data_IF_545296435880
#
_entry.id   IF_545296435880
#
_cell.length_a   1.000
_cell.length_b   1.000
_cell.length_c   1.000
_cell.angle_alpha   90.00
_cell.angle_beta   90.00
_cell.angle_gamma   90.00
#
_symmetry.space_group_name_H-M   'P 1'
#
loop_
_entity.id
_entity.type
_entity.pdbx_description
1 polymer ?
#
# COMPACT_ATOMS: atom_id res chain seq x y z
N UNK A 1 2.77 3.23 22.55
CA UNK A 1 2.24 2.94 21.75
C UNK A 1 0.28 3.13 21.72
N UNK A 2 0.26 4.49 21.79
CA UNK A 2 -1.53 4.79 22.74
C UNK A 2 -2.28 4.06 21.47
N UNK A 3 -3.58 3.99 22.29
CA UNK A 3 -4.29 3.78 21.27
C UNK A 3 -4.95 4.76 20.11
N UNK A 4 -4.74 5.60 20.17
CA UNK A 4 -4.67 6.59 19.39
C UNK A 4 -3.93 6.75 18.25
N UNK A 5 -2.56 6.09 18.19
CA UNK A 5 -2.02 6.57 17.04
C UNK A 5 -2.03 4.87 16.64
N UNK A 6 -2.76 3.76 16.83
CA UNK A 6 -3.12 2.98 16.52
C UNK A 6 -4.45 2.93 15.77
N UNK A 7 -5.31 3.99 16.36
CA UNK A 7 -6.44 4.17 15.61
C UNK A 7 -6.39 5.52 14.13
N UNK A 8 -5.07 5.89 14.14
CA UNK A 8 -4.83 6.83 13.27
C UNK A 8 -4.28 6.33 11.95
N UNK A 9 -3.47 5.15 12.42
CA UNK A 9 -2.91 4.26 11.37
C UNK A 9 -3.94 3.30 10.74
N UNK A 10 -5.09 3.03 11.60
CA UNK A 10 -6.27 2.04 11.09
C UNK A 10 -6.62 3.11 9.93
N UNK A 11 -7.24 4.29 10.35
CA UNK A 11 -7.89 5.47 9.56
C UNK A 11 -7.26 5.91 7.99
N UNK A 12 -5.74 5.99 8.41
CA UNK A 12 -4.80 5.85 7.10
C UNK A 12 -4.84 4.76 6.10
N UNK A 13 -5.02 3.63 6.97
CA UNK A 13 -5.05 2.37 6.16
C UNK A 13 -6.46 2.08 5.43
N UNK A 14 -7.28 2.59 5.95
CA UNK A 14 -8.99 2.68 5.50
C UNK A 14 -8.96 3.09 4.48
N UNK A 15 -8.41 4.57 4.32
CA UNK A 15 -8.55 5.91 3.32
C UNK A 15 -8.09 5.49 2.07
N UNK A 16 -6.82 4.47 1.72
CA UNK A 16 -6.58 3.87 0.67
C UNK A 16 -6.68 2.66 -0.35
N UNK A 17 -7.75 1.61 0.64
CA UNK A 17 -8.16 0.53 0.63
C UNK A 17 -9.50 0.96 -0.80
N UNK A 18 -10.47 2.13 -0.89
CA UNK A 18 -11.08 2.35 -1.22
C UNK A 18 -10.47 2.42 -2.81
N UNK A 19 -8.89 3.14 -3.24
CA UNK A 19 -8.74 3.97 -4.70
C UNK A 19 -7.91 2.61 -5.22
N UNK A 20 -8.00 1.41 -4.97
CA UNK A 20 -7.78 0.22 -5.16
C UNK A 20 -8.49 -0.73 -5.82
N UNK A 21 -9.97 -0.32 -5.25
CA UNK A 21 -11.15 -1.85 -5.79
C UNK A 21 -12.23 -1.23 -6.37
N UNK A 22 -12.06 0.45 -6.93
CA UNK A 22 -13.16 0.47 -7.33
C UNK A 22 -12.99 0.61 -8.63
N UNK A 23 -13.29 -0.40 -9.59
CA UNK A 23 -13.90 -0.84 -10.91
C UNK A 23 -14.28 0.62 -11.56
N UNK A 24 -13.77 1.05 -12.73
CA UNK A 24 -14.56 1.47 -14.11
C UNK A 24 -15.83 2.25 -13.95
N UNK A 25 -15.82 3.40 -13.62
CA UNK A 25 -17.00 4.47 -13.56
C UNK A 25 -17.73 4.27 -14.58
N UNK A 26 -18.76 3.79 -14.76
CA UNK A 26 -19.97 3.68 -15.90
C UNK A 26 -20.70 4.99 -16.26
N UNK A 27 -20.40 5.39 -17.20
CA UNK A 27 -21.11 6.70 -18.03
C UNK A 27 -22.69 6.31 -18.12
N UNK A 28 -22.79 7.02 -17.38
CA UNK A 28 -24.59 7.77 -18.04
C UNK A 28 -24.69 8.89 -17.95
N UNK A 29 -25.41 9.71 -18.86
CA UNK A 29 -26.01 11.15 -19.66
C UNK A 29 -26.97 10.96 -18.92
N UNK A 30 -27.67 12.22 -18.14
CA UNK A 30 -28.11 13.23 -18.36
C UNK A 30 -28.44 14.77 -17.82
N UNK A 31 -28.50 15.39 -18.92
CA UNK A 31 -29.13 16.86 -19.35
C UNK A 31 -29.52 17.39 -17.79
N UNK A 32 -29.82 18.97 -17.56
CA UNK A 32 -29.44 20.01 -17.45
C UNK A 32 -29.31 20.73 -16.55
N UNK A 33 -28.59 22.48 -16.34
CA UNK A 33 -28.78 23.53 -17.19
C UNK A 33 -28.08 24.23 -16.94
N UNK A 34 -27.27 25.64 -17.11
CA UNK A 34 -27.00 26.79 -16.87
C UNK A 34 -25.76 27.04 -17.27
N UNK A 35 -25.53 28.45 -17.83
CA UNK A 35 -24.26 28.47 -18.26
C UNK A 35 -22.58 29.09 -17.65
N UNK A 36 -21.85 27.71 -16.94
CA UNK A 36 -20.80 28.09 -16.40
C UNK A 36 -19.75 26.80 -16.91
N UNK A 37 -20.17 26.44 -18.13
CA UNK A 37 -19.16 25.51 -18.63
C UNK A 37 -17.43 25.30 -18.67
N UNK A 38 -17.36 26.60 -18.26
CA UNK A 38 -16.02 26.75 -18.32
C UNK A 38 -15.19 26.38 -16.83
N UNK A 39 -16.01 26.65 -16.03
CA UNK A 39 -15.55 26.77 -14.75
C UNK A 39 -15.72 25.36 -14.05
N UNK A 40 -16.81 24.61 -14.46
CA UNK A 40 -17.22 23.40 -14.05
C UNK A 40 -15.58 22.26 -14.84
N UNK A 41 -15.56 22.45 -16.23
CA UNK A 41 -14.71 21.94 -17.17
C UNK A 41 -13.55 21.80 -16.68
N UNK A 42 -13.10 23.32 -16.26
CA UNK A 42 -11.53 23.62 -15.65
C UNK A 42 -11.71 22.53 -14.28
N UNK A 43 -12.95 23.02 -13.16
CA UNK A 43 -12.74 22.16 -12.02
C UNK A 43 -12.58 20.13 -11.92
N UNK A 44 -13.14 20.24 -13.14
CA UNK A 44 -13.25 18.14 -13.36
C UNK A 44 -11.44 18.27 -13.69
N UNK A 45 -11.04 19.19 -15.02
CA UNK A 45 -9.66 18.33 -14.82
C UNK A 45 -8.74 18.96 -13.72
N UNK A 46 -8.95 19.83 -12.95
CA UNK A 46 -8.36 19.81 -12.31
C UNK A 46 -8.56 18.55 -10.91
N UNK A 47 -9.24 18.05 -10.76
CA UNK A 47 -10.11 17.11 -9.79
C UNK A 47 -8.78 15.81 -10.23
N UNK A 48 -9.29 15.47 -11.82
CA UNK A 48 -8.91 14.99 -12.66
C UNK A 48 -7.41 15.00 -12.38
N UNK A 49 -6.96 15.75 -12.81
CA UNK A 49 -5.20 16.02 -12.59
C UNK A 49 -4.40 15.42 -11.16
N UNK A 50 -5.40 16.03 -10.28
CA UNK A 50 -4.71 15.39 -8.54
C UNK A 50 -5.37 13.95 -8.46
N UNK A 51 -6.43 13.64 -8.66
CA UNK A 51 -6.37 12.16 -9.12
C UNK A 51 -5.44 11.21 -9.72
N UNK A 52 -5.10 11.77 -10.88
CA UNK A 52 -3.70 11.01 -11.56
C UNK A 52 -2.62 11.09 -10.69
N UNK A 53 -2.47 12.94 -10.39
CA UNK A 53 -1.23 12.58 -9.32
C UNK A 53 -1.41 12.27 -8.19
N UNK A 54 -2.63 11.77 -7.32
CA UNK A 54 -2.44 11.09 -6.81
C UNK A 54 -2.22 9.50 -6.61
N UNK A 55 -2.52 9.04 -8.11
CA UNK A 55 -2.58 7.56 -8.22
C UNK A 55 -1.16 7.10 -8.57
N UNK A 56 -0.18 8.25 -9.09
CA UNK A 56 1.17 7.83 -9.31
C UNK A 56 1.81 8.16 -8.17
N UNK A 57 1.52 9.09 -7.34
CA UNK A 57 1.97 8.95 -5.65
C UNK A 57 1.84 7.87 -5.34
N UNK A 58 0.94 7.18 -4.86
CA UNK A 58 0.28 6.28 -3.85
C UNK A 58 1.15 5.11 -4.69
N UNK A 59 0.89 5.12 -6.07
CA UNK A 59 1.61 3.77 -6.77
C UNK A 59 3.55 3.60 -6.55
N UNK A 60 3.81 4.80 -6.36
CA UNK A 60 5.44 5.04 -6.28
C UNK A 60 5.49 4.81 -4.69
N UNK A 61 4.73 5.28 -3.96
CA UNK A 61 4.77 5.00 -2.60
C UNK A 61 5.08 3.73 -2.06
N UNK A 62 3.71 2.61 -2.42
CA UNK A 62 3.67 1.22 -2.74
C UNK A 62 5.22 0.46 -2.86
N UNK A 63 5.31 0.76 -4.43
CA UNK A 63 6.55 0.22 -4.54
C UNK A 63 8.21 0.52 -3.68
N UNK A 64 7.87 1.75 -3.17
CA UNK A 64 9.18 2.22 -2.08
C UNK A 64 8.80 1.25 -0.92
N UNK A 65 7.43 0.67 -0.37
CA UNK A 65 7.51 0.21 0.65
C UNK A 65 7.71 -1.40 0.33
N UNK A 66 7.55 -2.19 -1.00
CA UNK A 66 7.73 -3.16 -1.59
C UNK A 66 9.25 -3.36 -1.08
N UNK A 67 9.93 -2.35 -1.75
CA UNK A 67 11.51 -2.86 -1.69
C UNK A 67 12.15 -2.33 0.24
N UNK A 68 11.00 -1.87 1.10
CA UNK A 68 11.99 -1.31 1.81
C UNK A 68 10.95 -3.14 2.98
N UNK A 69 10.04 -3.41 2.33
CA UNK A 69 9.95 -4.92 3.07
C UNK A 69 10.54 -6.29 2.35
N UNK A 70 10.78 -5.64 0.94
CA UNK A 70 11.63 -7.03 0.65
C UNK A 70 13.17 -6.74 1.52
N UNK A 71 14.01 -5.45 1.50
CA UNK A 71 14.82 -5.73 2.66
C UNK A 71 15.27 -5.97 3.69
N UNK A 72 13.80 -5.68 4.62
CA UNK A 72 13.34 -6.44 6.34
C UNK A 72 13.47 -7.88 5.93
N UNK A 73 12.84 -8.30 5.13
CA UNK A 73 12.39 -10.05 5.49
C UNK A 73 13.82 -10.53 5.08
N UNK A 74 15.14 -9.89 4.49
CA UNK A 74 16.06 -10.40 3.96
C UNK A 74 16.57 -10.29 4.97
N UNK A 75 16.91 -9.28 6.30
CA UNK A 75 17.22 -9.21 7.72
C UNK A 75 17.04 -10.72 8.58
N UNK A 76 15.67 -10.29 8.56
CA UNK A 76 15.40 -10.85 9.30
C UNK A 76 15.28 -13.05 9.32
N UNK A 77 15.32 -13.15 7.97
CA UNK A 77 15.91 -14.49 7.44
C UNK A 77 17.37 -14.48 7.94
N UNK A 78 18.07 -13.55 7.57
CA UNK A 78 19.80 -13.65 7.57
C UNK A 78 19.71 -13.69 9.83
N UNK A 79 19.31 -13.50 10.69
CA UNK A 79 19.14 -12.88 11.83
C UNK A 79 18.47 -14.21 12.20
N UNK A 80 17.44 -14.65 12.10
CA UNK A 80 16.50 -15.57 12.48
C UNK A 80 17.55 -17.01 12.28
N UNK A 81 18.08 -17.27 11.14
CA UNK A 81 19.34 -18.16 10.99
C UNK A 81 20.28 -18.57 11.81
N UNK A 82 20.93 -16.85 12.27
CA UNK A 82 21.80 -16.93 12.77
C UNK A 82 21.60 -17.08 14.53
N UNK A 83 20.93 -16.90 15.10
CA UNK A 83 19.92 -17.08 16.68
C UNK A 83 19.53 -18.43 16.65
N UNK A 84 19.15 -19.13 15.57
CA UNK A 84 19.01 -20.74 15.61
C UNK A 84 20.33 -21.64 15.69
N UNK A 85 21.69 -21.35 14.45
CA UNK A 85 22.65 -21.82 14.52
C UNK A 85 22.92 -21.74 15.92
N UNK A 86 23.40 -20.50 16.13
CA UNK A 86 24.37 -19.90 17.49
C UNK A 86 23.64 -20.44 18.77
N UNK A 87 22.71 -20.96 18.81
CA UNK A 87 21.78 -21.69 19.83
C UNK A 87 21.39 -20.86 21.19
N UNK A 88 21.64 -19.35 20.81
CA UNK A 88 21.69 -18.90 21.79
C UNK A 88 19.93 -18.56 22.30
N UNK A 89 19.26 -18.34 21.11
CA UNK A 89 17.49 -18.47 21.82
C UNK A 89 17.16 -19.23 20.26
N UNK A 90 16.95 -20.23 20.32
CA UNK A 90 16.78 -21.26 18.94
C UNK A 90 15.00 -21.09 18.83
N UNK A 91 14.09 -20.86 19.69
CA UNK A 91 13.20 -20.73 19.61
C UNK A 91 12.92 -19.14 19.08
N UNK A 92 13.31 -18.04 19.46
CA UNK A 92 13.23 -16.78 18.88
C UNK A 92 13.62 -16.87 17.55
N UNK A 93 14.76 -17.57 17.12
CA UNK A 93 15.46 -17.70 15.77
C UNK A 93 14.48 -18.68 14.80
N UNK A 94 13.48 -19.31 15.11
CA UNK A 94 12.70 -20.36 14.39
C UNK A 94 11.58 -18.98 13.94
N UNK A 95 11.07 -18.55 15.03
CA UNK A 95 9.84 -17.47 14.77
C UNK A 95 10.18 -16.54 13.71
N UNK A 96 11.74 -15.62 13.79
CA UNK A 96 12.14 -14.96 13.23
C UNK A 96 11.69 -15.67 11.45
N UNK A 97 12.80 -16.87 11.29
CA UNK A 97 12.63 -17.36 9.98
C UNK A 97 11.32 -17.66 9.62
N UNK A 98 10.60 -18.04 10.06
CA UNK A 98 8.55 -18.00 9.88
C UNK A 98 8.33 -17.07 9.37
N UNK A 99 8.45 -15.98 9.97
CA UNK A 99 8.20 -13.99 9.99
C UNK A 99 8.59 -13.75 8.80
N UNK A 100 9.81 -13.94 8.56
CA UNK A 100 10.67 -13.78 7.43
C UNK A 100 9.84 -14.31 5.99
N UNK A 101 9.71 -15.61 5.97
CA UNK A 101 8.86 -16.29 4.99
C UNK A 101 7.43 -15.71 4.75
N UNK A 102 6.38 -15.48 5.82
CA UNK A 102 5.32 -15.01 5.69
C UNK A 102 5.70 -13.76 5.20
N UNK A 103 6.46 -13.18 5.91
CA UNK A 103 6.51 -11.36 5.11
C UNK A 103 6.75 -11.50 3.69
N UNK A 104 7.76 -12.48 3.08
CA UNK A 104 8.25 -12.54 1.59
C UNK A 104 7.15 -13.11 0.70
N UNK A 105 6.32 -13.34 1.17
CA UNK A 105 5.35 -13.99 0.39
C UNK A 105 4.46 -12.99 0.48
N UNK A 106 4.14 -12.20 1.28
CA UNK A 106 3.34 -11.26 1.27
C UNK A 106 3.73 -10.21 0.67
N UNK A 107 5.26 -9.78 0.50
CA UNK A 107 5.67 -9.31 -0.28
C UNK A 107 5.49 -9.30 -1.74
N UNK A 108 5.78 -10.85 -2.30
CA UNK A 108 5.23 -11.07 -3.40
C UNK A 108 4.21 -10.78 -3.65
N UNK A 109 3.12 -11.46 -3.36
CA UNK A 109 1.67 -11.00 -3.39
C UNK A 109 1.21 -9.62 -3.65
N UNK A 110 2.00 -8.81 -2.73
CA UNK A 110 1.26 -7.29 -3.10
C UNK A 110 2.09 -6.71 -4.37
N UNK A 111 3.09 -7.13 -4.41
CA UNK A 111 4.20 -6.99 -5.55
C UNK A 111 3.44 -7.40 -6.67
N UNK A 112 3.22 -8.55 -6.99
CA UNK A 112 2.26 -9.04 -8.23
C UNK A 112 1.04 -8.01 -8.32
N UNK A 113 0.14 -7.58 -7.29
CA UNK A 113 -1.05 -7.30 -7.24
C UNK A 113 -0.80 -5.80 -8.25
N UNK A 114 0.64 -4.78 -7.46
CA UNK A 114 0.78 -3.73 -7.96
C UNK A 114 1.32 -3.89 -9.08
N UNK A 115 1.83 -4.58 -10.01
CA UNK A 115 1.58 -5.34 -11.62
C UNK A 115 3.45 -4.68 -11.41
N UNK A 116 4.28 -5.37 -10.57
CA UNK A 116 5.90 -5.78 -11.24
C UNK A 116 5.63 -6.62 -12.05
#
# INVERSE_FOLDING_TARGET
MTKVEALLVVLLALSIVPIVVLGKPKNNENKSIIPSTNFLETFDKILSDIERILCLAVNRVMKFIINVVRAIYIILAVVGVILWITHWNPSRGKHYILAAIILMLLAEYLSTIIGE
#
